data_IF_798366315591
#
_entry.id   IF_798366315591
#
_cell.length_a   1.000
_cell.length_b   1.000
_cell.length_c   1.000
_cell.angle_alpha   90.00
_cell.angle_beta   90.00
_cell.angle_gamma   90.00
#
_symmetry.space_group_name_H-M   'P 1'
#
loop_
_entity.id
_entity.type
_entity.pdbx_description
1 polymer ?
#
# COMPACT_ATOMS: atom_id res chain seq x y z
N UNK A 1 0.49 -14.79 -25.56
CA UNK A 1 -0.66 -14.41 -25.41
C UNK A 1 -1.43 -14.76 -24.30
N UNK A 2 -1.87 -13.75 -23.08
CA UNK A 2 -3.47 -13.83 -22.40
C UNK A 2 -4.14 -12.54 -21.98
N UNK A 3 -5.04 -12.57 -23.00
CA UNK A 3 -6.41 -11.76 -22.49
C UNK A 3 -7.66 -12.87 -22.39
N UNK A 4 -7.33 -13.40 -21.08
CA UNK A 4 -8.43 -14.11 -20.68
C UNK A 4 -9.14 -13.74 -19.68
N UNK A 5 -10.50 -13.63 -19.21
CA UNK A 5 -11.26 -13.28 -18.66
C UNK A 5 -10.83 -13.80 -16.87
N UNK A 6 -11.14 -12.74 -16.65
CA UNK A 6 -11.43 -12.34 -15.09
C UNK A 6 -10.47 -12.62 -13.63
N UNK A 7 -9.37 -11.76 -13.58
CA UNK A 7 -8.88 -11.85 -12.24
C UNK A 7 -10.01 -12.46 -10.53
N UNK A 8 -9.37 -13.25 -9.86
CA UNK A 8 -10.33 -13.55 -8.78
C UNK A 8 -11.17 -12.70 -8.09
N UNK A 9 -12.63 -12.71 -7.79
CA UNK A 9 -12.97 -11.67 -6.98
C UNK A 9 -12.80 -11.06 -5.69
N UNK A 10 -11.68 -12.11 -4.84
CA UNK A 10 -10.93 -11.38 -3.85
C UNK A 10 -10.04 -10.34 -3.82
N UNK A 11 -9.75 -10.11 -5.47
CA UNK A 11 -8.68 -9.03 -5.89
C UNK A 11 -10.07 -7.64 -6.22
N UNK A 12 -11.41 -7.81 -5.86
CA UNK A 12 -11.73 -6.41 -5.55
C UNK A 12 -12.71 -7.00 -4.21
N UNK A 13 -12.68 -5.26 -4.01
CA UNK A 13 -13.91 -5.21 -2.79
C UNK A 13 -14.91 -4.73 -3.43
N UNK A 14 -15.85 -6.10 -2.75
CA UNK A 14 -17.13 -6.73 -2.68
C UNK A 14 -18.20 -5.66 -2.62
N UNK A 15 -18.06 -5.18 -2.01
CA UNK A 15 -18.91 -3.82 -1.82
C UNK A 15 -19.11 -2.77 -3.12
N UNK A 16 -18.17 -2.90 -3.96
CA UNK A 16 -18.01 -1.97 -5.06
C UNK A 16 -17.56 -2.68 -6.34
N UNK A 17 -17.65 -3.66 -6.33
CA UNK A 17 -17.09 -4.37 -7.90
C UNK A 17 -18.35 -5.31 -8.14
N UNK A 18 -18.78 -4.98 -9.11
CA UNK A 18 -19.71 -5.82 -9.63
C UNK A 18 -18.98 -6.75 -11.28
N UNK A 19 -18.28 -6.63 -11.76
CA UNK A 19 -17.59 -7.52 -12.43
C UNK A 19 -16.24 -6.84 -12.55
N UNK A 20 -15.30 -7.79 -12.94
CA UNK A 20 -14.42 -7.86 -12.83
C UNK A 20 -13.79 -6.32 -14.16
N UNK A 21 -12.45 -6.13 -14.04
CA UNK A 21 -12.58 -4.88 -15.09
C UNK A 21 -11.42 -5.08 -16.48
N UNK A 22 -11.77 -5.27 -17.40
CA UNK A 22 -10.67 -5.20 -18.87
C UNK A 22 -8.97 -5.60 -18.47
N UNK A 23 -8.34 -5.87 -19.45
CA UNK A 23 -6.46 -5.79 -18.64
C UNK A 23 -6.05 -4.60 -18.81
N UNK A 24 -6.42 -3.72 -20.07
CA UNK A 24 -5.70 -2.20 -20.05
C UNK A 24 -6.56 -1.15 -18.93
N UNK A 25 -7.93 -1.13 -18.65
CA UNK A 25 -8.70 -0.54 -18.00
C UNK A 25 -8.26 -0.73 -16.35
N UNK A 26 -7.77 -2.08 -15.95
CA UNK A 26 -7.31 -2.00 -14.83
C UNK A 26 -5.77 -1.79 -14.54
N UNK A 27 -5.05 -2.08 -15.79
CA UNK A 27 -3.63 -1.63 -15.91
C UNK A 27 -3.89 0.39 -15.32
N UNK A 28 -5.00 0.64 -15.93
CA UNK A 28 -5.30 2.00 -15.98
C UNK A 28 -5.50 2.75 -14.31
N UNK A 29 -6.45 1.29 -14.26
CA UNK A 29 -6.76 2.07 -12.37
C UNK A 29 -5.71 1.66 -11.72
N UNK A 30 -4.93 0.33 -11.39
CA UNK A 30 -3.91 0.55 -10.58
C UNK A 30 -2.91 2.21 -10.77
N UNK A 31 -2.86 2.06 -12.04
CA UNK A 31 -1.92 3.58 -11.99
C UNK A 31 -2.24 4.97 -11.26
N UNK A 32 -3.39 4.96 -11.33
CA UNK A 32 -4.36 6.06 -10.50
C UNK A 32 -4.38 6.04 -9.25
N UNK A 33 -4.74 4.77 -9.03
CA UNK A 33 -4.38 4.10 -7.55
C UNK A 33 -3.41 4.14 -6.60
N UNK A 34 -1.95 3.93 -7.35
CA UNK A 34 -0.92 4.72 -6.60
C UNK A 34 -0.44 5.87 -6.15
N UNK A 35 -1.22 6.47 -7.66
CA UNK A 35 -0.44 8.08 -8.14
C UNK A 35 -1.49 8.83 -6.92
N UNK A 36 -2.90 8.26 -6.74
CA UNK A 36 -3.84 8.69 -5.98
C UNK A 36 -3.77 8.24 -3.72
N UNK A 37 -3.10 7.36 -3.89
CA UNK A 37 -2.50 6.98 -2.39
C UNK A 37 -0.88 7.83 -2.34
N UNK A 38 -0.02 7.77 -3.43
CA UNK A 38 0.86 8.23 -3.04
C UNK A 38 1.13 9.99 -2.71
N UNK A 39 -0.04 10.63 -3.78
CA UNK A 39 -0.60 11.84 -2.67
C UNK A 39 -0.80 12.20 -1.65
N UNK A 40 -2.06 11.28 -1.33
CA UNK A 40 -2.40 11.05 -0.17
C UNK A 40 -1.60 10.80 0.63
N UNK A 41 -0.36 9.96 1.11
CA UNK A 41 0.36 9.72 2.22
C UNK A 41 0.82 10.85 2.10
N UNK A 42 1.83 11.57 0.98
CA UNK A 42 2.73 12.64 1.03
C UNK A 42 1.69 14.04 1.73
N UNK A 43 0.46 14.15 1.36
CA UNK A 43 -0.15 15.40 1.66
C UNK A 43 -0.70 15.35 3.47
N UNK A 44 -0.55 14.01 3.82
CA UNK A 44 -1.12 14.05 5.55
C UNK A 44 0.54 13.96 5.96
N UNK A 45 1.40 14.00 5.37
CA UNK A 45 2.64 13.82 5.73
C UNK A 45 3.47 11.89 6.13
N UNK A 46 2.59 11.32 5.70
CA UNK A 46 3.12 9.95 6.14
C UNK A 46 4.03 9.19 4.96
N UNK A 47 5.09 8.84 5.67
CA UNK A 47 6.16 7.82 5.53
C UNK A 47 5.66 6.45 4.83
N UNK A 48 6.23 6.07 3.53
CA UNK A 48 5.10 4.43 3.05
C UNK A 48 6.22 4.41 2.26
N UNK A 49 6.37 3.19 1.38
CA UNK A 49 7.76 2.08 0.35
C UNK A 49 6.20 1.18 -0.31
N UNK A 50 6.86 1.30 -1.62
CA UNK A 50 6.58 -0.39 -2.38
C UNK A 50 7.20 -1.36 -2.03
N UNK A 51 5.99 -2.20 -1.54
CA UNK A 51 6.35 -3.55 -1.35
C UNK A 51 6.60 -5.06 -2.37
N UNK A 52 7.00 -6.00 -2.33
CA UNK A 52 6.61 -7.30 -3.20
C UNK A 52 6.87 -7.06 -4.54
N UNK A 53 6.20 -7.34 -5.50
CA UNK A 53 5.96 -7.24 -6.52
C UNK A 53 6.25 -5.75 -7.40
N UNK A 54 5.05 -4.68 -6.43
CA UNK A 54 5.22 -3.89 -7.05
C UNK A 54 6.44 -3.19 -6.77
N UNK A 55 7.32 -3.10 -5.88
CA UNK A 55 8.49 -2.81 -5.44
C UNK A 55 9.57 -2.86 -6.76
N UNK A 56 9.58 -4.46 -6.89
CA UNK A 56 10.86 -5.70 -8.08
C UNK A 56 10.25 -4.35 -9.86
N UNK A 57 8.85 -4.04 -10.04
CA UNK A 57 8.20 -3.35 -11.28
C UNK A 57 8.64 -2.05 -11.27
N UNK A 58 8.53 -1.50 -10.25
CA UNK A 58 9.29 0.21 -9.85
C UNK A 58 10.82 -0.24 -10.07
N UNK A 59 11.30 -1.08 -9.86
CA UNK A 59 13.20 -1.07 -10.03
C UNK A 59 13.23 -1.53 -11.29
N UNK A 60 12.56 -2.24 -11.76
CA UNK A 60 13.03 -2.65 -13.43
C UNK A 60 12.30 -1.47 -14.42
N UNK A 61 11.44 -0.96 -14.03
CA UNK A 61 11.51 -0.30 -15.70
C UNK A 61 10.32 0.95 -15.00
N UNK A 62 9.86 1.01 -13.88
CA UNK A 62 9.21 2.32 -13.22
C UNK A 62 7.37 2.06 -13.53
N UNK A 63 7.67 0.57 -13.63
CA UNK A 63 6.16 -0.13 -14.04
C UNK A 63 5.71 -0.75 -13.12
N UNK A 64 4.35 -0.57 -13.14
CA UNK A 64 3.27 -2.01 -12.40
C UNK A 64 3.52 -3.26 -13.41
N UNK A 65 4.23 -4.20 -13.20
CA UNK A 65 4.64 -5.63 -13.62
C UNK A 65 3.45 -6.14 -14.75
N UNK A 66 3.99 -6.30 -15.95
CA UNK A 66 2.19 -6.41 -16.90
C UNK A 66 1.43 -7.96 -17.03
N UNK A 67 1.96 -8.96 -15.61
CA UNK A 67 1.17 -9.83 -15.03
C UNK A 67 0.94 -9.60 -14.07
N UNK A 68 0.83 -8.20 -13.04
CA UNK A 68 0.78 -8.12 -11.79
C UNK A 68 -0.68 -7.18 -11.71
N UNK A 69 -1.38 -7.50 -10.62
CA UNK A 69 -2.77 -7.22 -10.30
C UNK A 69 -3.55 -6.44 -9.24
N UNK A 70 -2.68 -6.23 -8.62
CA UNK A 70 -2.37 -6.10 -7.12
C UNK A 70 -1.27 -5.09 -6.89
N UNK A 71 -1.07 -4.31 -5.85
CA UNK A 71 -0.44 -3.37 -5.67
C UNK A 71 -0.06 -3.33 -3.82
N UNK A 72 0.85 -3.51 -3.62
CA UNK A 72 1.40 -3.91 -2.26
C UNK A 72 1.80 -2.78 -1.63
N UNK A 73 1.70 -1.91 -0.43
CA UNK A 73 2.91 -0.71 0.34
C UNK A 73 2.77 -1.02 2.03
N UNK A 74 3.79 -0.32 2.27
CA UNK A 74 3.85 -0.37 3.86
C UNK A 74 3.93 0.90 4.35
N UNK A 75 3.32 1.09 5.44
CA UNK A 75 3.90 2.19 6.18
C UNK A 75 3.86 1.78 7.52
N UNK A 76 4.71 2.72 8.53
CA UNK A 76 4.74 1.86 10.01
C UNK A 76 4.04 2.25 11.20
N UNK A 77 4.04 1.48 12.18
CA UNK A 77 3.15 1.35 13.22
C UNK A 77 2.22 2.79 13.32
N UNK A 78 3.33 3.84 13.73
CA UNK A 78 2.73 4.91 14.23
C UNK A 78 1.58 5.57 13.30
N UNK A 79 2.17 5.21 12.13
CA UNK A 79 1.66 6.03 10.69
C UNK A 79 0.26 5.30 10.52
N UNK A 80 0.28 4.04 11.14
CA UNK A 80 -1.00 3.39 10.81
C UNK A 80 -2.43 3.80 12.34
N UNK A 81 -1.64 3.47 13.10
CA UNK A 81 -2.23 4.10 14.45
C UNK A 81 -2.61 5.92 13.58
N UNK A 82 -2.26 6.77 13.49
CA UNK A 82 -2.50 7.88 12.67
C UNK A 82 -4.18 7.81 11.85
N UNK A 83 -3.78 7.11 11.07
CA UNK A 83 -4.52 6.49 9.70
C UNK A 83 -5.82 5.91 10.39
N UNK A 84 -5.76 5.28 11.40
CA UNK A 84 -6.98 4.23 12.03
C UNK A 84 -7.31 4.91 12.86
N UNK A 85 -7.21 6.44 13.06
CA UNK A 85 -7.62 7.19 14.47
C UNK A 85 -8.66 8.22 13.61
N UNK A 86 -7.57 8.70 12.95
CA UNK A 86 -8.50 10.09 12.25
C UNK A 86 -8.92 10.15 10.61
N UNK A 87 -8.72 9.24 10.10
CA UNK A 87 -8.71 8.65 8.65
C UNK A 87 -9.70 7.47 8.10
N UNK A 88 -10.05 6.70 9.15
CA UNK A 88 -10.48 5.39 9.03
C UNK A 88 -12.33 5.90 8.45
N UNK A 89 -12.24 4.97 7.08
CA UNK A 89 -13.56 5.05 6.41
C UNK A 89 -13.63 6.37 5.98
N UNK A 90 -12.25 7.39 5.83
CA UNK A 90 -12.13 8.59 5.03
C UNK A 90 -12.54 8.54 3.01
N UNK A 91 -13.36 9.35 2.72
CA UNK A 91 -13.28 9.43 1.14
C UNK A 91 -12.88 10.60 0.69
N UNK A 92 -11.49 10.36 -0.08
CA UNK A 92 -11.16 11.64 -1.10
C UNK A 92 -11.22 11.36 -2.64
N UNK A 93 -11.66 12.48 -2.98
CA UNK A 93 -12.24 12.74 -4.40
C UNK A 93 -10.88 13.27 -5.53
N UNK A 94 -10.13 12.65 -6.49
CA UNK A 94 -8.95 13.19 -6.69
C UNK A 94 -9.88 13.00 -8.66
N UNK A 95 -9.37 14.32 -9.26
CA UNK A 95 -9.33 14.87 -10.42
C UNK A 95 -7.83 14.39 -11.11
N UNK A 96 -8.05 13.66 -11.93
CA UNK A 96 -6.37 13.70 -12.42
C UNK A 96 -6.78 14.14 -14.05
N UNK A 97 -5.53 14.04 -14.59
CA UNK A 97 -5.65 14.24 -16.55
C UNK A 97 -6.52 13.19 -16.90
N UNK A 98 -6.22 11.58 -16.28
CA UNK A 98 -6.72 10.44 -17.02
C UNK A 98 -7.91 10.45 -16.74
N UNK A 99 -8.83 11.50 -15.62
CA UNK A 99 -10.04 11.03 -14.75
C UNK A 99 -10.49 12.25 -14.95
N UNK A 100 -11.16 13.00 -15.58
CA UNK A 100 -11.37 14.63 -15.71
C UNK A 100 -12.58 14.12 -14.96
N UNK A 101 -13.49 13.48 -15.16
CA UNK A 101 -15.19 13.47 -14.17
C UNK A 101 -14.44 12.74 -12.88
N UNK A 102 -13.46 12.68 -12.35
CA UNK A 102 -12.84 12.44 -11.12
C UNK A 102 -13.42 11.07 -10.37
N UNK A 103 -12.41 11.15 -9.38
CA UNK A 103 -13.12 9.63 -8.87
C UNK A 103 -12.94 9.61 -6.95
N UNK A 104 -13.24 8.74 -6.78
CA UNK A 104 -13.55 8.67 -5.06
C UNK A 104 -12.17 7.51 -4.64
N UNK A 105 -12.10 7.64 -3.55
CA UNK A 105 -10.77 6.57 -3.28
C UNK A 105 -11.34 6.35 -1.44
N UNK A 106 -11.43 5.46 -0.84
CA UNK A 106 -11.18 5.39 0.38
C UNK A 106 -10.43 4.97 0.86
N UNK A 107 -10.24 4.92 2.24
CA UNK A 107 -9.30 4.61 3.11
C UNK A 107 -9.62 3.68 4.11
N UNK A 108 -10.18 2.24 3.91
CA UNK A 108 -10.65 1.18 5.36
C UNK A 108 -9.75 1.19 6.41
N UNK A 109 -9.53 0.70 7.30
CA UNK A 109 -8.52 0.07 8.48
C UNK A 109 -9.72 -0.74 8.95
N UNK A 110 -8.23 -2.05 8.66
CA UNK A 110 -8.96 -3.36 9.53
C UNK A 110 -8.94 -2.75 10.86
N UNK A 111 -10.38 -3.62 11.57
CA UNK A 111 -10.29 -3.76 13.14
C UNK A 111 -9.22 -4.19 13.81
N UNK A 112 -8.77 -4.94 13.21
CA UNK A 112 -7.04 -5.90 13.88
C UNK A 112 -6.13 -5.63 13.76
N UNK A 113 -5.98 -4.31 13.20
CA UNK A 113 -4.64 -4.00 12.52
C UNK A 113 -3.29 -3.80 13.65
N UNK A 114 -3.65 -3.51 15.13
CA UNK A 114 -2.99 -3.42 15.93
C UNK A 114 -2.57 -4.92 16.70
N UNK A 115 -3.16 -5.74 16.05
CA UNK A 115 -2.40 -7.37 16.39
C UNK A 115 -1.37 -7.86 15.43
N UNK A 116 0.12 -7.77 16.05
CA UNK A 116 1.17 -8.03 15.68
C UNK A 116 1.69 -9.45 15.26
N UNK A 117 0.61 -10.35 14.84
CA UNK A 117 0.94 -11.86 15.17
C UNK A 117 1.05 -12.20 13.88
N UNK A 118 2.47 -13.03 13.80
CA UNK A 118 2.74 -13.70 12.25
C UNK A 118 2.14 -14.78 11.90
N UNK A 119 1.21 -15.53 13.43
CA UNK A 119 0.41 -17.14 13.24
C UNK A 119 -0.63 -16.83 12.40
N UNK A 120 -1.42 -15.98 12.50
CA UNK A 120 -2.60 -15.51 11.98
C UNK A 120 -2.51 -15.29 10.45
N UNK A 121 -2.58 -16.13 9.72
CA UNK A 121 -2.41 -15.95 8.33
C UNK A 121 -3.45 -15.52 7.65
N UNK A 122 -4.77 -15.38 8.33
CA UNK A 122 -6.04 -14.89 8.02
C UNK A 122 -6.16 -13.27 8.44
N UNK A 123 -5.26 -12.78 9.06
CA UNK A 123 -5.13 -10.77 9.37
C UNK A 123 -4.10 -10.58 8.89
N UNK A 124 -3.10 -10.69 7.40
CA UNK A 124 -2.71 -10.44 7.08
C UNK A 124 -2.32 -8.80 6.92
N UNK A 125 -3.62 -8.32 6.72
CA UNK A 125 -3.69 -7.12 5.91
C UNK A 125 -4.21 -5.81 6.74
N UNK A 126 -3.98 -4.50 7.16
CA UNK A 126 -3.82 -4.10 8.09
C UNK A 126 -4.53 -3.00 8.06
N UNK A 127 -4.60 -2.49 6.07
CA UNK A 127 -5.71 -1.54 5.09
C UNK A 127 -5.73 -1.59 4.18
N UNK A 128 -6.59 -1.00 3.74
CA UNK A 128 -6.99 -0.84 2.52
C UNK A 128 -7.10 0.99 1.78
N UNK A 129 -6.48 1.06 0.31
CA UNK A 129 -6.67 1.95 -0.15
C UNK A 129 -7.91 1.26 -1.58
N UNK A 130 -8.68 2.00 -1.29
CA UNK A 130 -9.70 1.25 -2.46
C UNK A 130 -10.45 2.27 -3.23
N UNK A 131 -10.30 1.89 -4.43
CA UNK A 131 -11.30 2.69 -5.56
C UNK A 131 -12.66 2.63 -5.62
N UNK A 132 -13.70 3.38 -5.18
CA UNK A 132 -14.92 3.36 -4.88
C UNK A 132 -15.66 2.71 -6.26
N UNK A 133 -14.96 3.21 -7.24
CA UNK A 133 -15.84 2.63 -8.74
C UNK A 133 -15.63 1.43 -9.01
N UNK A 134 -14.45 0.78 -9.15
CA UNK A 134 -13.80 -0.45 -9.69
C UNK A 134 -13.95 -1.09 -8.67
N UNK A 135 -13.71 -0.83 -7.83
CA UNK A 135 -13.36 -2.16 -6.21
C UNK A 135 -11.67 -2.41 -6.44
N UNK A 136 -11.14 -1.55 -7.12
CA UNK A 136 -9.77 -2.25 -7.26
C UNK A 136 -8.83 -1.67 -5.53
N UNK A 137 -8.12 -2.49 -5.35
CA UNK A 137 -7.19 -1.51 -4.13
C UNK A 137 -5.64 -1.88 -4.04
N UNK A 138 -5.32 -1.27 -3.13
CA UNK A 138 -4.17 -1.32 -2.78
C UNK A 138 -4.06 -2.23 -1.13
N UNK A 139 -3.23 -3.09 -0.84
CA UNK A 139 -2.87 -3.89 0.11
C UNK A 139 -1.66 -2.65 1.57
N UNK A 140 -2.06 -2.44 2.40
CA UNK A 140 -1.41 -1.95 3.35
C UNK A 140 -0.70 -2.70 4.28
N UNK A 141 0.22 -2.90 4.49
CA UNK A 141 0.88 -3.71 5.78
C UNK A 141 1.66 -2.68 6.49
N UNK A 142 1.85 -3.18 7.80
CA UNK A 142 2.33 -2.44 8.73
C UNK A 142 3.66 -2.62 9.05
N UNK A 143 4.65 -1.97 8.81
CA UNK A 143 5.98 -2.50 9.51
C UNK A 143 6.37 -2.16 11.38
N UNK A 144 6.49 -2.86 11.82
CA UNK A 144 6.77 -2.89 13.65
C UNK A 144 7.95 -3.27 14.13
N UNK A 145 7.94 -2.33 15.46
CA UNK A 145 9.48 -3.16 15.85
C UNK A 145 9.13 -3.88 16.72
N UNK A 146 10.43 -4.77 16.01
CA UNK A 146 10.34 -6.86 16.57
C UNK A 146 11.19 -6.90 18.13
N UNK A 147 10.77 -6.23 18.65
CA UNK A 147 11.36 -6.22 20.14
C UNK A 147 12.60 -7.11 21.07
N UNK A 148 11.43 -8.70 20.26
CA UNK A 148 12.35 -9.90 20.71
C UNK A 148 12.78 -10.25 19.80
N UNK A 149 12.98 -9.64 18.83
CA UNK A 149 13.78 -10.49 17.55
C UNK A 149 15.09 -10.94 17.77
N UNK A 150 15.92 -12.24 17.14
CA UNK A 150 17.33 -13.05 17.89
C UNK A 150 18.42 -11.53 17.59
N UNK A 151 18.59 -11.02 16.30
CA UNK A 151 19.42 -9.73 15.86
C UNK A 151 19.19 -8.57 16.59
N UNK A 152 18.40 -8.65 17.78
CA UNK A 152 18.37 -7.18 18.78
C UNK A 152 17.66 -6.03 18.26
N UNK A 153 17.86 -4.98 18.72
CA UNK A 153 17.12 -3.91 18.70
C UNK A 153 17.20 -3.09 17.19
N UNK A 154 16.29 -2.21 16.44
CA UNK A 154 16.37 -1.92 15.36
C UNK A 154 15.79 -2.60 14.60
N UNK A 155 15.51 -4.40 14.91
CA UNK A 155 14.78 -5.02 14.27
C UNK A 155 13.14 -4.72 13.65
N UNK A 156 12.77 -4.52 12.52
CA UNK A 156 11.03 -4.79 12.34
C UNK A 156 10.63 -6.03 12.06
N UNK A 157 9.70 -6.22 11.76
CA UNK A 157 8.71 -7.03 11.35
C UNK A 157 7.17 -6.72 10.63
N UNK A 158 7.03 -7.63 9.96
CA UNK A 158 5.61 -7.44 9.37
C UNK A 158 5.21 -8.57 9.10
N UNK A 159 3.40 -8.41 9.19
CA UNK A 159 2.48 -9.67 9.34
C UNK A 159 2.38 -10.82 8.65
N UNK A 160 3.48 -10.76 7.29
CA UNK A 160 4.40 -11.99 6.60
C UNK A 160 5.22 -12.31 6.83
N UNK A 161 5.59 -12.28 8.26
CA UNK A 161 7.22 -12.52 8.11
C UNK A 161 8.60 -11.86 7.42
N UNK A 162 8.05 -10.61 6.70
CA UNK A 162 9.41 -9.79 6.25
C UNK A 162 9.66 -9.09 6.92
N UNK A 163 10.96 -8.89 7.12
CA UNK A 163 12.13 -8.44 8.52
C UNK A 163 13.02 -7.16 7.78
N UNK A 164 13.10 -5.78 8.47
CA UNK A 164 13.83 -4.92 7.87
C UNK A 164 14.86 -4.57 9.26
N UNK A 165 15.84 -4.15 9.51
CA UNK A 165 16.66 -3.46 9.93
C UNK A 165 16.60 -2.16 9.95
N UNK A 166 16.07 -1.39 10.84
CA UNK A 166 16.39 0.08 10.96
C UNK A 166 17.43 0.66 11.24
N UNK A 167 18.38 1.58 9.50
CA UNK A 167 19.65 2.45 10.13
C UNK A 167 19.93 3.44 10.27
N UNK A 168 19.97 4.08 11.08
CA UNK A 168 20.25 5.67 11.19
C UNK A 168 20.76 6.05 10.31
N UNK A 169 21.00 6.14 9.59
CA UNK A 169 21.90 7.00 8.41
C UNK A 169 21.92 8.70 9.41
N UNK A 170 22.85 8.67 10.10
CA UNK A 170 23.32 10.02 10.44
C UNK A 170 23.84 10.47 9.59
N UNK A 171 23.43 11.52 8.56
CA UNK A 171 23.93 12.38 7.63
C UNK A 171 24.97 13.81 8.35
N UNK A 172 25.81 13.31 8.77
CA UNK A 172 27.27 14.41 9.32
C UNK A 172 27.61 15.38 7.81
N UNK A 173 26.39 16.34 7.59
CA UNK A 173 27.56 17.26 6.64
C UNK A 173 28.44 17.73 7.40
N UNK A 174 29.89 17.03 6.96
CA UNK A 174 30.71 17.94 7.06
C UNK A 174 30.82 19.29 6.48
N UNK A 175 30.66 20.22 7.72
CA UNK A 175 31.17 21.75 7.34
C UNK A 175 32.38 21.36 6.91
N UNK A 176 32.58 20.80 5.81
CA UNK A 176 34.53 21.69 4.86
C UNK A 176 33.89 22.84 5.03
N UNK A 177 34.98 24.19 5.84
CA UNK A 177 35.02 25.27 5.93
C UNK A 177 36.26 25.65 5.15
N UNK A 178 35.99 26.09 3.97
CA UNK A 178 36.63 26.72 2.90
C UNK A 178 38.35 26.91 3.73
#
# INVERSE_FOLDING_TARGET
MSGKAGDPPQKYFRMFAEKALGYQEQKAALKNLVRTFLETMRDLGIETWLMHGSLLGWWWNKQIMPWDSDVDVQVTEPSMYFLATYYNMSVFHYKTPRLPAGRNYMLEVNPNFSNGDQSDWRNVIDARWIDTESGLFIDITTARYNLTHPEGQGMMSCKDGHEFRVAIAISVKSNDSD
#
